data_IF_420888490065
#
_entry.id   IF_420888490065
#
_cell.length_a   1.000
_cell.length_b   1.000
_cell.length_c   1.000
_cell.angle_alpha   90.00
_cell.angle_beta   90.00
_cell.angle_gamma   90.00
#
_symmetry.space_group_name_H-M   'P 1'
#
loop_
_entity.id
_entity.type
_entity.pdbx_description
1 polymer ?
#
# COMPACT_ATOMS: atom_id res chain seq x y z
N UNK A 1 -6.25 6.85 14.00
CA UNK A 1 -7.33 5.76 14.24
C UNK A 1 -7.16 4.61 15.03
N UNK A 2 -7.86 4.74 15.88
CA UNK A 2 -6.82 3.47 17.16
C UNK A 2 -7.77 2.66 17.13
N UNK A 3 -7.01 1.13 16.78
CA UNK A 3 -8.30 -0.19 16.27
C UNK A 3 -8.02 -0.62 18.15
N UNK A 4 -9.35 -0.86 18.58
CA UNK A 4 -9.82 -1.40 19.71
C UNK A 4 -9.31 -3.18 19.65
N UNK A 5 -8.35 -3.64 20.39
CA UNK A 5 -8.36 -4.81 20.54
C UNK A 5 -8.96 -5.31 21.30
N UNK A 6 -10.54 -4.88 21.42
CA UNK A 6 -11.22 -6.16 22.34
C UNK A 6 -10.89 -7.55 22.08
N UNK A 7 -10.59 -8.28 22.56
CA UNK A 7 -10.51 -9.45 22.63
C UNK A 7 -11.71 -10.25 22.77
N UNK A 8 -12.76 -9.72 21.49
CA UNK A 8 -14.08 -10.05 21.28
C UNK A 8 -14.04 -11.46 20.56
N UNK A 9 -14.22 -12.60 20.95
CA UNK A 9 -14.36 -14.26 20.97
C UNK A 9 -15.84 -13.73 20.22
N UNK A 10 -15.70 -13.81 19.00
CA UNK A 10 -16.86 -14.38 17.98
C UNK A 10 -17.96 -15.65 17.86
N UNK A 11 -18.53 -15.81 18.65
CA UNK A 11 -19.39 -17.18 18.20
C UNK A 11 -20.02 -16.96 16.90
N UNK A 12 -19.53 -17.72 16.27
CA UNK A 12 -19.60 -17.63 14.82
C UNK A 12 -20.25 -18.80 14.31
N UNK A 13 -21.52 -19.06 14.07
CA UNK A 13 -21.90 -20.63 13.37
C UNK A 13 -22.67 -20.08 12.18
N UNK A 14 -21.53 -21.00 10.86
CA UNK A 14 -22.13 -21.32 9.66
C UNK A 14 -22.07 -23.05 9.52
N UNK A 15 -23.04 -23.10 8.62
CA UNK A 15 -23.93 -24.11 8.39
C UNK A 15 -23.90 -25.38 9.51
N UNK A 16 -24.39 -24.26 10.64
CA UNK A 16 -24.73 -25.66 11.78
C UNK A 16 -23.34 -25.91 12.22
N UNK A 17 -22.17 -25.51 11.97
CA UNK A 17 -20.72 -25.12 12.59
C UNK A 17 -20.18 -24.12 13.32
N UNK A 18 -19.64 -24.20 14.52
CA UNK A 18 -18.64 -23.24 14.85
C UNK A 18 -17.45 -23.11 14.12
N UNK A 19 -17.32 -21.70 13.68
CA UNK A 19 -16.16 -21.48 12.91
C UNK A 19 -14.89 -21.30 14.33
N UNK A 20 -13.71 -22.11 13.61
CA UNK A 20 -12.29 -21.69 14.74
C UNK A 20 -11.38 -20.48 14.42
N UNK A 21 -11.48 -20.13 15.57
CA UNK A 21 -10.67 -18.56 15.39
C UNK A 21 -9.23 -19.18 15.39
N UNK A 22 -8.78 -18.74 14.06
CA UNK A 22 -7.16 -18.87 13.99
C UNK A 22 -6.44 -17.78 14.09
N UNK A 23 -5.10 -17.95 14.46
CA UNK A 23 -3.70 -17.05 14.67
C UNK A 23 -3.43 -16.09 13.53
N UNK A 24 -3.37 -17.50 12.09
CA UNK A 24 -2.95 -16.54 10.76
C UNK A 24 -4.55 -17.50 9.93
N UNK A 25 -4.59 -17.24 8.46
CA UNK A 25 -5.26 -17.50 7.80
C UNK A 25 -4.37 -16.81 6.09
N UNK A 26 -4.45 -17.85 5.52
CA UNK A 26 -3.87 -18.08 3.79
C UNK A 26 -4.86 -17.87 2.59
N UNK A 27 -5.24 -16.65 2.02
CA UNK A 27 -6.31 -17.14 1.53
C UNK A 27 -5.49 -16.46 -0.03
N UNK A 28 -5.73 -16.86 -1.17
CA UNK A 28 -5.01 -16.35 -2.43
C UNK A 28 -3.61 -16.09 -2.31
N UNK A 29 -3.08 -16.50 -1.53
CA UNK A 29 -1.26 -16.59 -1.51
C UNK A 29 -0.94 -14.98 -0.78
N UNK A 30 -2.06 -14.34 -0.10
CA UNK A 30 -2.00 -13.26 1.13
C UNK A 30 -2.54 -13.98 2.13
N UNK A 31 -1.48 -13.69 3.38
CA UNK A 31 -1.53 -13.94 5.21
C UNK A 31 -2.47 -12.95 5.25
N UNK A 32 -3.35 -12.88 6.05
CA UNK A 32 -4.11 -12.16 7.44
C UNK A 32 -3.63 -12.81 8.40
N UNK A 33 -3.17 -11.63 9.79
CA UNK A 33 -2.80 -12.35 11.07
C UNK A 33 -4.05 -12.02 11.89
N UNK A 34 -4.33 -12.63 13.23
CA UNK A 34 -4.97 -11.69 14.22
C UNK A 34 -4.97 -10.48 14.29
N UNK A 35 -3.56 -10.15 14.28
CA UNK A 35 -3.38 -8.45 14.97
C UNK A 35 -3.65 -7.32 13.94
N UNK A 36 -4.31 -7.84 12.56
CA UNK A 36 -3.98 -6.90 11.22
C UNK A 36 -3.03 -6.61 11.02
N UNK A 37 -1.77 -6.75 11.64
CA UNK A 37 -0.67 -6.32 10.78
C UNK A 37 0.19 -6.52 10.06
N UNK A 38 0.17 -5.59 9.20
CA UNK A 38 0.74 -5.89 7.28
C UNK A 38 2.04 -6.11 7.85
N UNK A 39 2.32 -7.26 7.33
CA UNK A 39 3.86 -7.68 7.30
C UNK A 39 4.76 -7.11 7.50
N UNK A 40 6.28 -6.97 7.44
CA UNK A 40 7.29 -6.21 7.14
C UNK A 40 7.50 -5.72 5.66
N UNK A 41 7.24 -7.11 4.58
CA UNK A 41 7.27 -7.07 3.09
C UNK A 41 6.02 -5.93 2.60
N UNK A 42 4.63 -6.32 2.98
CA UNK A 42 3.97 -5.67 2.95
C UNK A 42 4.07 -4.04 2.75
N UNK A 43 4.52 -3.99 4.04
CA UNK A 43 5.08 -2.15 4.41
C UNK A 43 6.25 -1.53 3.76
N UNK A 44 7.66 -2.46 3.22
CA UNK A 44 8.66 -2.16 2.64
C UNK A 44 8.09 -1.80 1.18
N UNK A 45 7.00 -2.43 0.69
CA UNK A 45 6.38 -2.68 -1.18
C UNK A 45 5.32 -1.33 -1.04
N UNK A 46 4.64 -1.05 0.17
CA UNK A 46 3.67 0.35 0.30
C UNK A 46 5.11 1.64 0.42
N UNK A 47 5.86 1.83 1.53
CA UNK A 47 6.92 2.58 1.42
C UNK A 47 7.45 2.95 -0.34
N UNK A 48 8.00 2.27 -1.07
CA UNK A 48 8.57 2.10 -2.23
C UNK A 48 7.98 2.58 -3.29
N UNK A 49 6.76 2.18 -3.51
CA UNK A 49 5.60 2.52 -3.99
C UNK A 49 5.14 3.87 -3.86
N UNK A 50 5.35 4.72 -2.48
CA UNK A 50 5.20 6.00 -2.53
C UNK A 50 6.18 6.45 -2.67
N UNK A 51 6.94 6.23 -2.71
CA UNK A 51 8.59 7.09 -3.12
C UNK A 51 8.47 7.58 -4.29
N UNK A 52 8.46 6.01 -5.49
CA UNK A 52 8.02 6.70 -6.74
C UNK A 52 7.12 7.32 -7.13
N UNK A 53 6.32 6.90 -6.70
CA UNK A 53 5.07 8.32 -7.04
C UNK A 53 5.16 9.79 -6.93
N UNK A 54 5.85 9.99 -5.53
CA UNK A 54 5.99 11.22 -5.37
C UNK A 54 7.00 11.70 -6.28
N UNK A 55 8.22 10.82 -6.37
CA UNK A 55 9.16 11.56 -7.42
C UNK A 55 8.55 11.09 -8.68
N UNK A 56 7.55 10.47 -9.30
CA UNK A 56 7.13 10.91 -10.68
C UNK A 56 6.20 12.17 -10.44
N UNK A 57 5.89 12.86 -9.35
CA UNK A 57 4.63 13.85 -9.17
C UNK A 57 5.81 14.69 -9.08
N UNK A 58 6.92 14.78 -9.08
CA UNK A 58 7.79 16.02 -8.84
C UNK A 58 8.34 15.78 -10.30
N UNK A 59 8.64 14.88 -11.08
CA UNK A 59 8.69 15.32 -12.21
C UNK A 59 7.71 15.84 -13.28
N UNK A 60 6.69 15.48 -13.16
CA UNK A 60 5.79 16.33 -13.80
C UNK A 60 5.08 17.71 -13.62
N UNK A 61 5.77 18.00 -12.36
CA UNK A 61 5.78 19.43 -11.85
C UNK A 61 6.72 20.36 -12.28
N UNK A 62 7.58 20.36 -12.31
CA UNK A 62 9.03 21.16 -12.84
C UNK A 62 8.49 20.97 -14.11
N UNK A 63 7.72 22.31 -14.80
CA UNK A 63 8.02 22.83 -15.85
C UNK A 63 9.83 22.93 -16.55
N UNK A 64 9.48 21.60 -16.98
CA UNK A 64 10.54 21.66 -17.67
C UNK A 64 11.07 22.30 -19.05
N UNK A 65 11.62 23.45 -19.11
CA UNK A 65 11.80 24.24 -19.97
C UNK A 65 12.78 24.07 -21.27
N UNK A 66 13.12 23.93 -21.98
CA UNK A 66 14.15 23.50 -22.91
C UNK A 66 14.66 24.99 -23.43
N UNK A 67 15.60 25.75 -23.45
CA UNK A 67 16.06 26.83 -24.09
C UNK A 67 16.68 26.47 -25.38
N UNK A 68 15.11 27.06 -26.32
CA UNK A 68 15.30 26.82 -27.61
C UNK A 68 16.33 27.69 -28.19
N UNK A 69 17.96 27.35 -28.67
CA UNK A 69 18.57 28.06 -29.06
C UNK A 69 18.34 28.54 -30.87
N UNK A 70 17.58 29.55 -30.78
CA UNK A 70 17.43 30.57 -32.06
C UNK A 70 18.82 30.98 -32.40
N UNK A 71 19.37 29.77 -32.72
CA UNK A 71 20.85 30.42 -33.38
C UNK A 71 20.20 31.14 -35.03
N UNK A 72 20.12 31.98 -35.35
CA UNK A 72 19.94 32.50 -37.00
C UNK A 72 19.77 33.97 -36.53
N UNK A 73 20.79 34.58 -36.34
CA UNK A 73 20.94 35.61 -37.23
C UNK A 73 22.09 36.35 -38.10
N UNK A 74 21.37 36.24 -39.49
CA UNK A 74 22.00 36.61 -40.77
C UNK A 74 21.41 37.63 -41.72
N UNK A 75 21.33 38.63 -42.18
CA UNK A 75 22.55 39.13 -42.87
C UNK A 75 23.01 40.68 -41.74
#
# INVERSE_FOLDING_TARGET
>A
MVNSMTNTSADIIMDGKHLEEVTSFEYFRAKLSKDGTSTAKIRIRIAMTTAAMARLRLWTSLSISFPTSTGYTSP
#
